data_IF_760471067717
#
_entry.id   IF_760471067717
#
_cell.length_a   1.000
_cell.length_b   1.000
_cell.length_c   1.000
_cell.angle_alpha   90.00
_cell.angle_beta   90.00
_cell.angle_gamma   90.00
#
_symmetry.space_group_name_H-M   'P 1'
#
loop_
_entity.id
_entity.type
_entity.pdbx_description
1 polymer ?
#
# COMPACT_ATOMS: atom_id res chain seq x y z
N UNK A 1 14.52 4.66 3.38
CA UNK A 1 13.91 5.06 2.38
C UNK A 1 12.79 6.36 2.58
N UNK A 2 12.30 7.77 2.10
CA UNK A 2 11.50 8.24 2.64
C UNK A 2 10.29 7.97 3.04
N UNK A 3 9.81 8.47 4.45
CA UNK A 3 8.26 7.94 4.67
C UNK A 3 6.99 8.78 3.53
N UNK A 4 7.38 9.57 2.52
CA UNK A 4 7.17 9.49 1.22
C UNK A 4 6.59 8.59 0.54
N UNK A 5 8.01 8.35 0.34
CA UNK A 5 8.34 7.38 -0.79
C UNK A 5 7.58 6.13 -0.60
N UNK A 6 8.04 5.81 0.50
CA UNK A 6 6.89 4.64 0.96
C UNK A 6 5.67 4.31 0.86
N UNK A 7 5.11 5.41 1.14
CA UNK A 7 3.56 6.15 0.81
C UNK A 7 3.46 5.76 -0.60
N UNK A 8 4.13 6.18 -1.80
CA UNK A 8 4.45 6.27 -2.93
C UNK A 8 3.71 4.67 -3.48
N UNK A 9 4.96 3.80 -3.45
CA UNK A 9 4.86 2.46 -3.49
C UNK A 9 3.36 2.07 -2.77
N UNK A 10 3.19 2.20 -1.71
CA UNK A 10 2.11 1.30 -1.46
C UNK A 10 0.25 1.87 -1.81
N UNK A 11 0.75 3.22 -1.65
CA UNK A 11 -0.28 3.46 -2.62
C UNK A 11 -0.48 3.08 -4.44
N UNK A 12 0.62 3.04 -5.35
CA UNK A 12 0.43 2.32 -6.40
C UNK A 12 0.08 0.83 -6.32
N UNK A 13 0.86 -0.19 -5.65
CA UNK A 13 0.16 -1.31 -5.39
C UNK A 13 -1.17 -1.77 -5.10
N UNK A 14 -1.76 -0.40 -4.23
CA UNK A 14 -2.95 -0.57 -3.76
C UNK A 14 -3.64 -0.02 -4.82
N UNK A 15 -3.23 0.53 -5.83
CA UNK A 15 -4.23 1.32 -6.89
C UNK A 15 -4.12 -0.45 -8.11
N UNK A 16 -2.89 -0.91 -8.73
CA UNK A 16 -2.64 -1.79 -9.29
C UNK A 16 -3.86 -3.13 -8.90
N UNK A 17 -3.73 -3.76 -7.44
CA UNK A 17 -4.65 -4.31 -6.89
C UNK A 17 -6.15 -4.16 -7.47
N UNK A 18 -6.35 -2.81 -7.19
CA UNK A 18 -7.75 -2.48 -7.64
C UNK A 18 -8.24 -2.37 -9.59
N UNK A 19 -7.52 -2.60 -9.68
CA UNK A 19 -7.65 -2.41 -11.77
C UNK A 19 -7.90 -3.78 -11.47
N UNK A 20 -9.40 -3.49 -12.26
CA UNK A 20 -10.13 -4.51 -13.17
C UNK A 20 -9.63 -5.11 -14.57
N UNK A 21 -9.26 -3.66 -15.10
CA UNK A 21 -8.81 -3.75 -15.83
C UNK A 21 -6.91 -4.15 -16.53
N UNK A 22 -6.62 -5.08 -17.72
CA UNK A 22 -5.28 -4.90 -17.60
C UNK A 22 -4.80 -3.62 -17.71
N UNK A 23 -3.30 -3.95 -17.55
CA UNK A 23 -2.58 -2.45 -17.73
C UNK A 23 -2.14 -1.93 -19.52
N UNK A 24 -2.20 -1.14 -20.07
CA UNK A 24 -1.62 -0.86 -21.47
C UNK A 24 -0.59 -1.09 -21.86
N UNK A 25 0.17 -1.64 -22.05
CA UNK A 25 1.39 -2.02 -22.37
C UNK A 25 2.26 -0.94 -22.62
N UNK A 26 2.02 0.10 -23.52
CA UNK A 26 3.04 1.33 -22.62
C UNK A 26 3.08 1.90 -21.42
N UNK A 27 1.90 1.34 -20.67
CA UNK A 27 2.52 1.51 -19.14
C UNK A 27 2.91 0.46 -18.67
N UNK A 28 2.64 -0.33 -19.21
CA UNK A 28 3.72 -1.82 -18.58
C UNK A 28 5.30 -1.52 -18.63
N UNK A 29 5.44 -1.46 -19.94
CA UNK A 29 6.80 -0.70 -20.38
C UNK A 29 7.85 0.12 -19.35
N UNK A 30 6.47 1.07 -19.26
CA UNK A 30 7.05 2.20 -18.43
C UNK A 30 7.10 1.43 -16.76
N UNK A 31 6.11 0.63 -16.48
CA UNK A 31 6.52 0.18 -15.16
C UNK A 31 8.14 -0.83 -15.04
N UNK A 32 8.30 -1.26 -15.76
CA UNK A 32 9.48 -2.38 -16.08
C UNK A 32 10.23 -1.37 -16.15
N UNK A 33 10.65 -0.06 -16.90
CA UNK A 33 11.82 0.42 -16.78
C UNK A 33 11.92 1.04 -15.48
N UNK A 34 11.06 1.57 -14.90
CA UNK A 34 10.68 2.01 -13.47
C UNK A 34 11.62 1.62 -12.81
N UNK A 35 10.98 0.12 -12.48
CA UNK A 35 11.32 -0.90 -11.90
C UNK A 35 13.02 -1.69 -12.16
N UNK A 36 14.00 -0.89 -13.18
CA UNK A 36 15.53 -1.44 -12.70
C UNK A 36 16.33 -0.49 -12.02
N UNK A 37 15.62 0.46 -11.93
CA UNK A 37 16.21 1.77 -10.49
C UNK A 37 15.31 2.03 -10.07
N UNK A 38 14.52 1.49 -9.14
CA UNK A 38 13.39 1.94 -8.05
C UNK A 38 13.71 3.00 -7.36
N UNK A 39 14.45 2.39 -6.45
CA UNK A 39 14.75 3.24 -5.19
C UNK A 39 15.01 4.71 -5.76
N UNK A 40 15.49 4.87 -7.26
CA UNK A 40 16.20 6.33 -7.80
C UNK A 40 14.54 6.89 -8.48
N UNK A 41 13.57 6.03 -8.89
CA UNK A 41 13.11 6.50 -9.59
C UNK A 41 11.59 6.25 -8.93
N UNK A 42 11.10 6.76 -7.84
CA UNK A 42 10.20 6.53 -6.58
C UNK A 42 9.20 7.81 -7.31
N UNK A 43 9.78 9.14 -7.61
CA UNK A 43 9.28 10.04 -8.26
C UNK A 43 8.43 9.46 -9.58
N UNK A 44 9.32 9.29 -10.76
CA UNK A 44 8.61 8.66 -11.63
C UNK A 44 7.93 8.14 -11.34
N UNK A 45 7.43 6.73 -10.62
CA UNK A 45 6.18 6.31 -10.30
C UNK A 45 5.22 6.88 -10.09
N UNK A 46 5.59 8.05 -9.00
CA UNK A 46 4.42 8.92 -8.98
C UNK A 46 3.89 10.01 -9.74
N UNK A 47 4.78 10.24 -10.74
CA UNK A 47 4.30 10.65 -12.19
C UNK A 47 3.19 9.68 -13.14
N UNK A 48 3.79 8.67 -13.10
CA UNK A 48 3.50 7.57 -14.25
C UNK A 48 1.71 7.41 -13.44
N UNK A 49 1.64 7.52 -11.79
CA UNK A 49 0.25 7.07 -11.38
C UNK A 49 -0.74 8.36 -11.99
N UNK A 50 -0.38 9.57 -11.94
CA UNK A 50 -0.87 10.57 -11.57
C UNK A 50 -1.35 10.70 -13.93
N UNK A 51 -0.03 10.51 -14.22
CA UNK A 51 -0.26 10.64 -16.08
C UNK A 51 -1.43 9.45 -16.55
N UNK A 52 -1.74 8.42 -15.92
CA UNK A 52 -2.54 7.65 -16.50
C UNK A 52 -3.80 7.31 -15.67
N UNK A 53 -5.52 8.11 -16.06
CA UNK A 53 -6.82 8.34 -15.62
C UNK A 53 -6.94 6.46 -15.43
N UNK A 54 -6.57 5.65 -15.92
CA UNK A 54 -7.01 4.34 -14.90
C UNK A 54 -6.63 3.84 -13.80
N UNK A 55 -5.35 4.70 -13.42
CA UNK A 55 -4.80 4.12 -12.49
C UNK A 55 -4.80 5.72 -11.17
N UNK A 56 -4.69 6.83 -11.59
CA UNK A 56 -4.62 7.89 -10.82
C UNK A 56 -5.78 8.17 -9.84
N UNK A 57 -7.25 7.68 -10.33
CA UNK A 57 -8.25 7.56 -9.07
C UNK A 57 -7.84 7.30 -8.10
N UNK A 58 -7.45 5.86 -8.41
CA UNK A 58 -7.25 4.77 -7.55
C UNK A 58 -5.74 4.94 -6.26
N UNK A 59 -5.33 5.41 -7.26
CA UNK A 59 -3.65 6.10 -6.26
C UNK A 59 -3.96 6.68 -5.50
N UNK A 60 -4.69 7.96 -6.07
CA UNK A 60 -4.77 9.53 -4.97
C UNK A 60 -5.46 8.85 -4.21
N UNK A 61 -7.13 7.68 -3.85
CA UNK A 61 -7.54 7.38 -2.86
C UNK A 61 -6.32 6.74 -1.70
N UNK A 62 -6.10 5.80 -2.59
CA UNK A 62 -4.71 4.77 -1.72
C UNK A 62 -3.71 5.68 -0.90
N UNK A 63 -3.58 6.88 -1.76
CA UNK A 63 -2.94 7.79 -0.91
C UNK A 63 -3.14 8.67 0.04
N UNK A 64 -4.28 8.96 0.00
CA UNK A 64 -4.85 9.72 1.12
C UNK A 64 -5.46 9.21 1.86
N UNK A 65 -5.79 7.52 1.61
CA UNK A 65 -6.10 7.09 3.00
C UNK A 65 -4.66 6.91 3.66
N UNK A 66 -3.50 6.60 3.23
CA UNK A 66 -2.14 6.67 3.76
C UNK A 66 -1.74 7.48 4.38
N UNK A 67 -1.83 8.93 3.73
CA UNK A 67 -1.59 10.08 4.19
C UNK A 67 -2.73 10.60 5.48
N UNK A 68 -4.07 10.25 5.96
CA UNK A 68 -4.42 10.38 6.60
C UNK A 68 -4.70 9.33 7.66
N UNK A 69 -4.28 10.28 8.81
CA UNK A 69 -4.15 9.88 10.12
C UNK A 69 -5.36 9.18 10.16
N UNK A 70 -5.30 7.60 10.40
CA UNK A 70 -6.80 7.29 10.85
C UNK A 70 -7.99 8.22 12.06
N UNK A 71 -8.61 9.15 11.86
CA UNK A 71 -9.36 10.14 12.32
C UNK A 71 -10.42 9.45 13.02
N UNK A 72 -10.87 8.10 12.99
CA UNK A 72 -11.43 7.15 13.58
C UNK A 72 -11.03 6.38 14.72
N UNK A 73 -10.16 6.41 15.15
CA UNK A 73 -10.19 6.15 16.39
C UNK A 73 -10.86 6.52 17.55
N UNK A 74 -12.37 5.58 16.85
CA UNK A 74 -13.33 5.76 17.77
C UNK A 74 -13.17 5.21 19.43
N UNK A 75 -12.71 5.90 20.14
CA UNK A 75 -12.69 5.54 21.42
C UNK A 75 -14.16 4.97 21.54
N UNK A 76 -14.50 4.02 21.79
CA UNK A 76 -15.69 3.29 22.02
C UNK A 76 -15.78 3.87 24.03
N UNK A 77 -17.11 4.11 24.33
CA UNK A 77 -17.41 3.97 25.62
C UNK A 77 -16.08 3.70 26.63
N UNK A 78 -15.45 4.57 27.57
CA UNK A 78 -14.51 3.74 28.32
C UNK A 78 -15.12 2.74 28.95
N UNK A 79 -14.09 1.23 29.20
CA UNK A 79 -14.73 0.69 30.24
C UNK A 79 -14.66 0.72 31.55
N UNK A 80 -16.39 0.60 31.87
CA UNK A 80 -15.91 0.36 33.37
C UNK A 80 -15.03 -0.76 33.74
N UNK A 81 -13.86 -0.20 34.85
CA UNK A 81 -12.86 -0.55 35.26
C UNK A 81 -13.83 -1.89 36.55
N UNK A 82 -13.68 -3.01 36.56
CA UNK A 82 -13.95 -3.54 37.50
C UNK A 82 -12.56 -3.89 38.00
N UNK A 83 -12.17 -3.92 38.97
CA UNK A 83 -11.00 -4.40 39.44
C UNK A 83 -11.15 -5.42 40.16
N UNK A 84 -11.16 -6.32 39.44
CA UNK A 84 -10.81 -8.12 39.39
C UNK A 84 -10.31 -8.83 38.43
N UNK A 85 -9.15 -8.49 37.85
CA UNK A 85 -8.86 -9.86 37.02
C UNK A 85 -7.21 -8.83 36.51
N UNK A 86 -6.63 -8.80 37.48
CA UNK A 86 -4.80 -8.55 37.23
C UNK A 86 -4.58 -9.91 36.78
N UNK A 87 -4.51 -10.88 35.94
CA UNK A 87 -3.37 -11.56 35.39
C UNK A 87 -4.28 -11.97 33.42
N UNK A 88 -3.41 -11.43 32.42
CA UNK A 88 -2.91 -11.48 31.08
C UNK A 88 -2.83 -10.87 30.62
N UNK A 89 -1.64 -9.45 30.95
CA UNK A 89 -0.96 -8.67 29.89
C UNK A 89 -0.36 -9.90 28.70
N UNK A 90 -0.79 -10.21 27.99
CA UNK A 90 -0.60 -10.41 26.76
C UNK A 90 -0.40 -9.27 25.82
N UNK A 91 0.55 -8.76 25.95
CA UNK A 91 1.52 -7.58 24.98
C UNK A 91 1.20 -8.49 23.96
N UNK A 92 0.24 -7.82 23.08
CA UNK A 92 0.31 -8.24 21.36
C UNK A 92 1.33 -7.46 21.12
N UNK A 93 2.38 -7.40 20.68
CA UNK A 93 3.41 -6.75 20.20
C UNK A 93 2.70 -5.74 19.10
N UNK A 94 2.69 -4.82 19.36
CA UNK A 94 2.25 -3.55 17.89
C UNK A 94 3.71 -3.88 17.30
N UNK A 95 3.45 -5.45 16.07
CA UNK A 95 3.87 -5.49 15.60
C UNK A 95 3.02 -5.07 14.21
N UNK A 96 3.34 -3.27 14.03
CA UNK A 96 3.55 -3.21 12.86
C UNK A 96 3.87 -3.73 11.62
N UNK A 97 2.98 -4.79 11.12
CA UNK A 97 4.24 -5.21 9.73
C UNK A 97 4.73 -4.23 9.28
N UNK A 98 5.80 -3.77 10.16
CA UNK A 98 6.89 -2.66 8.99
C UNK A 98 7.65 -3.84 8.36
N UNK A 99 6.98 -3.85 6.74
CA UNK A 99 7.97 -3.94 5.75
C UNK A 99 8.93 -3.24 6.16
N UNK A 100 9.78 -4.51 5.44
CA UNK A 100 11.55 -3.41 6.08
C UNK A 100 11.17 -2.78 4.55
N UNK A 101 12.06 -1.63 4.10
CA UNK A 101 12.00 -1.20 2.77
C UNK A 101 12.53 -1.95 2.00
N UNK A 102 13.33 -2.69 2.56
CA UNK A 102 14.21 -3.63 1.82
C UNK A 102 12.84 -4.72 0.64
N UNK A 103 12.54 -5.37 1.88
CA UNK A 103 11.58 -6.67 1.16
C UNK A 103 9.96 -5.37 0.50
N UNK A 104 10.10 -4.52 0.81
CA UNK A 104 8.62 -3.86 -0.03
C UNK A 104 9.17 -3.26 -1.39
N UNK A 105 10.78 -2.80 -1.56
CA UNK A 105 11.27 -3.03 -2.95
C UNK A 105 11.72 -3.48 -3.32
N UNK A 106 12.16 -4.99 -3.11
CA UNK A 106 12.08 -6.48 -3.56
C UNK A 106 10.57 -6.86 -4.06
N UNK A 107 9.58 -6.70 -3.18
CA UNK A 107 8.04 -7.40 -3.88
C UNK A 107 7.41 -6.47 -5.10
N UNK A 108 7.74 -4.49 -4.40
CA UNK A 108 7.28 -4.62 -6.12
C UNK A 108 8.23 -4.52 -7.09
N UNK A 109 9.36 -4.70 -7.19
CA UNK A 109 9.99 -4.91 -8.22
C UNK A 109 9.77 -6.48 -9.05
N UNK A 110 9.83 -6.84 -8.03
CA UNK A 110 8.74 -8.41 -8.69
C UNK A 110 7.56 -7.90 -9.36
N UNK A 111 6.78 -7.65 -8.79
CA UNK A 111 5.27 -7.27 -9.42
C UNK A 111 5.37 -6.76 -10.75
N UNK A 112 6.27 -5.57 -10.54
CA UNK A 112 6.41 -4.79 -12.06
C UNK A 112 7.18 -5.41 -13.14
N UNK A 113 7.80 -6.59 -12.57
CA UNK A 113 8.45 -7.65 -13.97
C UNK A 113 7.75 -8.76 -14.19
N UNK A 114 7.00 -8.91 -13.50
CA UNK A 114 5.84 -9.66 -13.68
C UNK A 114 4.91 -9.57 -15.34
N UNK A 115 4.69 -10.39 -15.84
CA UNK A 115 3.81 -10.15 -17.05
C UNK A 115 2.14 -9.69 -16.98
N UNK A 116 1.74 -10.04 -15.82
CA UNK A 116 0.57 -9.33 -15.35
C UNK A 116 0.47 -8.83 -13.96
N UNK A 117 0.96 -7.49 -14.52
CA UNK A 117 1.74 -6.38 -12.83
C UNK A 117 0.41 -6.68 -12.08
N UNK A 118 -0.81 -6.48 -12.72
CA UNK A 118 -2.20 -6.29 -11.74
C UNK A 118 -2.44 -7.78 -10.90
N UNK A 119 -2.02 -8.61 -11.99
CA UNK A 119 -2.94 -9.82 -10.83
C UNK A 119 -2.10 -10.22 -10.19
N UNK A 120 -0.42 -9.99 -9.72
CA UNK A 120 0.67 -9.97 -9.29
C UNK A 120 0.11 -9.03 -7.84
N UNK A 121 -0.06 -7.89 -8.26
CA UNK A 121 -1.01 -6.91 -7.00
C UNK A 121 -1.55 -7.61 -6.49
N UNK A 122 -3.05 -8.08 -7.09
CA UNK A 122 -3.70 -8.53 -6.61
C UNK A 122 -3.61 -10.03 -5.16
N UNK A 123 -2.60 -10.40 -5.83
CA UNK A 123 -1.74 -12.20 -5.08
C UNK A 123 -1.15 -11.26 -3.83
N UNK A 124 -0.83 -10.63 -3.57
CA UNK A 124 0.03 -9.79 -2.79
C UNK A 124 -1.12 -9.81 -1.49
N UNK A 125 -0.72 -10.62 0.06
CA UNK A 125 -1.34 -11.18 1.27
C UNK A 125 -1.61 -9.38 1.65
N UNK A 126 -0.53 -8.75 1.86
CA UNK A 126 -0.46 -7.05 2.54
C UNK A 126 -1.11 -5.82 2.03
N UNK A 127 -1.01 -6.26 0.82
CA UNK A 127 -1.93 -5.94 -0.47
C UNK A 127 -3.37 -5.56 0.13
N UNK A 128 -3.63 -6.86 0.15
CA UNK A 128 -5.12 -7.57 0.86
C UNK A 128 -5.58 -7.00 2.06
N UNK A 129 -4.59 -7.50 2.70
CA UNK A 129 -4.99 -6.47 4.34
C UNK A 129 -5.18 -5.06 4.29
N UNK A 130 -4.35 -4.30 3.11
CA UNK A 130 -4.78 -2.95 3.41
C UNK A 130 -5.75 -2.51 2.77
N UNK A 131 -5.90 -3.15 1.40
CA UNK A 131 -7.59 -2.80 0.73
C UNK A 131 -8.49 -2.20 1.50
N UNK A 132 -9.32 -3.54 2.57
CA UNK A 132 -10.31 -2.30 3.36
C UNK A 132 -9.47 -1.27 4.29
N UNK A 133 -8.84 -0.95 4.02
CA UNK A 133 -8.48 0.61 5.31
C UNK A 133 -8.43 1.42 4.35
N UNK A 134 -8.54 1.12 2.67
CA UNK A 134 -7.98 1.97 1.64
C UNK A 134 -9.19 2.16 0.36
N UNK A 135 -9.99 1.33 1.15
CA UNK A 135 -11.48 1.41 0.26
C UNK A 135 -12.83 2.17 0.83
N UNK A 136 -12.25 2.33 2.24
CA UNK A 136 -13.61 3.01 3.41
C UNK A 136 -13.28 4.58 3.34
N UNK A 137 -12.34 5.07 2.82
CA UNK A 137 -12.01 6.93 2.73
C UNK A 137 -12.46 7.46 1.52
#
# INVERSE_FOLDING_TARGET
MKPSERTIIIAFLAALAQLDAPLPENVKEKLQAISKDLANQIDQLHDLARSNPQIEQLYQTARQALLNPATTRNKGPRPIVNATAENRTTEIPNTSVAIEDQELLATITKVFNDPEPVKAAQSLDVINELLPLIRIA
#
